data_IF_188979920045
#
_entry.id   IF_188979920045
#
_cell.length_a   1.000
_cell.length_b   1.000
_cell.length_c   1.000
_cell.angle_alpha   90.00
_cell.angle_beta   90.00
_cell.angle_gamma   90.00
#
_symmetry.space_group_name_H-M   'P 1'
#
loop_
_entity.id
_entity.type
_entity.pdbx_description
1 polymer ?
#
# COMPACT_ATOMS: atom_id res chain seq x y z
N UNK A 1 11.08 21.69 -38.19
CA UNK A 1 11.65 21.47 -36.83
C UNK A 1 10.95 22.42 -35.86
N UNK A 2 9.84 21.40 -35.13
CA UNK A 2 8.81 21.79 -33.99
C UNK A 2 9.20 20.65 -32.97
N UNK A 3 10.10 21.63 -32.00
CA UNK A 3 10.33 20.88 -30.42
C UNK A 3 9.04 20.22 -29.73
N UNK A 4 9.12 19.05 -29.83
CA UNK A 4 8.03 18.78 -28.76
C UNK A 4 8.05 18.68 -27.50
N UNK A 5 7.36 19.44 -27.41
CA UNK A 5 6.98 19.34 -25.78
C UNK A 5 6.63 18.31 -24.81
N UNK A 6 8.01 18.16 -24.10
CA UNK A 6 7.17 16.94 -22.93
C UNK A 6 6.53 17.38 -22.08
N UNK A 7 4.89 17.13 -21.98
CA UNK A 7 4.31 17.68 -21.22
C UNK A 7 4.15 16.91 -20.36
N UNK A 8 5.02 17.11 -18.84
CA UNK A 8 4.67 16.75 -18.06
C UNK A 8 3.24 16.22 -17.38
N UNK A 9 3.28 15.21 -16.40
CA UNK A 9 2.01 15.24 -15.65
C UNK A 9 1.37 16.09 -15.43
N UNK A 10 -0.61 16.44 -15.70
CA UNK A 10 -1.21 17.79 -15.03
C UNK A 10 -1.83 17.57 -14.18
N UNK A 11 -1.57 18.86 -13.13
CA UNK A 11 -1.83 19.13 -11.55
C UNK A 11 -2.67 18.48 -11.31
N UNK A 12 -3.54 18.09 -12.67
CA UNK A 12 -5.51 17.11 -11.96
C UNK A 12 -5.02 15.76 -11.60
N UNK A 13 -4.29 15.12 -11.44
CA UNK A 13 -4.21 13.43 -11.28
C UNK A 13 -3.28 13.81 -9.79
N UNK A 14 -3.01 14.76 -9.30
CA UNK A 14 -2.62 14.56 -7.17
C UNK A 14 -3.76 15.21 -6.69
N UNK A 15 -4.67 15.76 -8.02
CA UNK A 15 -5.60 16.29 -7.10
C UNK A 15 -6.76 15.08 -6.72
N UNK A 16 -7.32 14.11 -7.87
CA UNK A 16 -7.93 13.05 -7.63
C UNK A 16 -7.42 12.02 -6.24
N UNK A 17 -6.03 11.26 -6.07
CA UNK A 17 -5.58 10.81 -5.35
C UNK A 17 -6.24 11.62 -4.13
N UNK A 18 -6.04 12.54 -3.82
CA UNK A 18 -6.33 13.80 -2.72
C UNK A 18 -8.11 12.97 -2.11
N UNK A 19 -8.66 13.74 -3.37
CA UNK A 19 -10.44 13.62 -2.82
C UNK A 19 -10.47 12.29 -2.77
N UNK A 20 -10.09 11.30 -3.68
CA UNK A 20 -10.17 9.48 -3.36
C UNK A 20 -10.01 9.59 -1.92
N UNK A 21 -9.15 9.53 -1.17
CA UNK A 21 -8.52 9.13 0.05
C UNK A 21 -9.30 10.02 0.98
N UNK A 22 -9.80 11.28 0.65
CA UNK A 22 -10.74 12.11 1.68
C UNK A 22 -12.24 11.20 1.29
N UNK A 23 -12.12 11.29 0.41
CA UNK A 23 -14.26 10.33 0.04
C UNK A 23 -14.15 9.10 1.02
N UNK A 24 -12.83 8.51 0.55
CA UNK A 24 -12.52 6.99 1.28
C UNK A 24 -12.78 7.23 2.79
N UNK A 25 -12.13 7.68 3.73
CA UNK A 25 -12.55 8.14 4.69
C UNK A 25 -13.77 8.52 5.46
N UNK A 26 -14.43 9.16 4.22
CA UNK A 26 -15.57 9.93 4.94
C UNK A 26 -16.41 8.46 4.94
N UNK A 27 -16.49 7.91 3.97
CA UNK A 27 -17.42 6.77 3.62
C UNK A 27 -17.01 5.66 5.03
N UNK A 28 -16.37 5.47 5.21
CA UNK A 28 -15.56 4.57 6.11
C UNK A 28 -16.14 4.98 7.37
N UNK A 29 -16.00 6.68 7.58
CA UNK A 29 -16.45 6.53 8.99
C UNK A 29 -17.97 6.73 9.05
N UNK A 30 -18.83 7.03 8.03
CA UNK A 30 -20.21 6.88 8.16
C UNK A 30 -20.28 5.19 8.34
N UNK A 31 -20.26 4.41 7.61
CA UNK A 31 -20.51 2.68 7.59
C UNK A 31 -19.62 2.38 8.92
N UNK A 32 -18.89 2.98 9.47
CA UNK A 32 -18.47 2.33 11.00
C UNK A 32 -19.58 3.14 12.11
N UNK A 33 -20.13 4.27 11.83
CA UNK A 33 -21.12 5.27 12.52
C UNK A 33 -22.70 4.05 12.54
N UNK A 34 -23.09 3.76 11.26
CA UNK A 34 -24.02 2.95 11.36
C UNK A 34 -23.67 1.62 11.74
N UNK A 35 -22.73 1.28 12.34
CA UNK A 35 -22.78 -0.26 12.90
C UNK A 35 -22.82 0.19 14.47
N UNK A 36 -22.65 1.39 14.98
CA UNK A 36 -22.94 1.71 16.51
C UNK A 36 -24.11 1.75 16.72
N UNK A 37 -24.56 1.13 18.05
CA UNK A 37 -25.93 0.95 18.53
C UNK A 37 -25.42 1.96 19.58
N UNK A 38 -26.87 2.07 20.70
CA UNK A 38 -27.39 3.25 21.24
C UNK A 38 -25.98 2.86 22.72
N UNK A 39 -25.94 1.67 23.21
CA UNK A 39 -24.81 0.62 24.13
C UNK A 39 -23.69 1.39 24.37
N UNK A 40 -23.31 0.97 22.62
CA UNK A 40 -21.70 1.57 22.44
C UNK A 40 -21.87 2.99 22.51
N UNK A 41 -22.77 3.87 21.56
CA UNK A 41 -22.61 5.25 21.75
C UNK A 41 -22.30 5.99 22.94
N UNK A 42 -23.06 5.04 24.14
CA UNK A 42 -22.84 5.64 25.55
C UNK A 42 -21.40 5.47 26.20
N UNK A 43 -21.15 4.09 25.70
CA UNK A 43 -19.83 3.98 26.21
C UNK A 43 -18.52 5.45 25.70
N UNK A 44 -18.70 5.08 24.54
CA UNK A 44 -18.37 6.18 23.41
C UNK A 44 -17.77 7.23 24.38
N UNK A 45 -19.07 7.98 24.67
CA UNK A 45 -19.47 9.52 25.34
C UNK A 45 -18.63 9.16 26.46
N UNK A 46 -18.82 8.65 27.42
CA UNK A 46 -18.20 8.10 28.43
C UNK A 46 -16.24 7.97 28.12
N UNK A 47 -16.34 7.64 27.31
CA UNK A 47 -14.42 7.02 26.98
C UNK A 47 -14.12 8.74 26.52
N UNK A 48 -14.96 9.62 25.59
CA UNK A 48 -14.65 10.80 25.28
C UNK A 48 -14.71 11.94 26.29
N UNK A 49 -15.21 12.05 27.46
CA UNK A 49 -15.56 12.91 28.13
C UNK A 49 -14.10 13.21 28.60
N UNK A 50 -14.09 14.68 28.51
CA UNK A 50 -12.73 15.29 29.07
C UNK A 50 -11.94 15.56 27.60
N UNK A 51 -11.92 14.52 26.77
CA UNK A 51 -11.17 14.60 25.59
C UNK A 51 -11.43 15.80 24.81
N UNK A 52 -12.84 15.55 24.30
CA UNK A 52 -13.66 16.92 23.33
C UNK A 52 -15.00 17.48 23.92
N UNK A 53 -15.23 18.57 23.38
CA UNK A 53 -16.57 19.09 24.02
C UNK A 53 -17.91 18.03 23.71
N UNK A 54 -18.22 16.91 23.97
CA UNK A 54 -18.75 16.10 23.80
C UNK A 54 -20.52 16.39 23.79
N UNK A 55 -20.67 16.91 25.03
CA UNK A 55 -22.44 17.25 25.45
C UNK A 55 -23.10 17.86 24.43
N UNK A 56 -22.71 18.06 23.15
CA UNK A 56 -23.65 18.73 22.56
C UNK A 56 -23.67 17.65 21.16
N UNK A 57 -22.89 16.56 21.02
CA UNK A 57 -23.05 15.66 20.19
C UNK A 57 -24.96 14.85 19.87
N UNK A 58 -25.20 14.93 18.96
CA UNK A 58 -26.30 14.04 18.95
C UNK A 58 -26.65 12.59 19.08
N UNK A 59 -25.85 12.61 17.77
CA UNK A 59 -25.48 10.78 17.60
C UNK A 59 -23.83 10.55 17.39
N UNK A 60 -23.83 9.62 16.16
CA UNK A 60 -22.05 9.09 16.28
C UNK A 60 -21.64 9.68 14.93
N UNK A 61 -22.74 10.30 14.14
CA UNK A 61 -21.82 11.27 13.27
C UNK A 61 -21.46 12.47 14.05
N UNK A 62 -22.07 12.98 14.58
CA UNK A 62 -21.87 14.32 15.66
C UNK A 62 -20.70 13.98 15.87
N UNK A 63 -20.38 12.93 16.85
CA UNK A 63 -18.79 12.82 17.54
C UNK A 63 -17.72 12.83 16.33
N UNK A 64 -18.05 12.15 15.13
CA UNK A 64 -17.22 12.17 14.50
C UNK A 64 -16.82 13.26 13.86
N UNK A 65 -17.85 13.52 13.51
CA UNK A 65 -17.75 15.27 12.96
C UNK A 65 -16.62 15.84 13.82
N UNK A 66 -16.68 16.16 15.09
CA UNK A 66 -16.38 16.97 16.12
C UNK A 66 -15.09 15.91 15.91
N UNK A 67 -14.41 15.32 16.18
CA UNK A 67 -13.33 14.31 16.38
C UNK A 67 -12.18 14.66 15.16
N UNK A 68 -13.20 15.32 13.57
CA UNK A 68 -12.20 15.65 13.14
C UNK A 68 -11.97 16.70 12.85
N UNK A 69 -12.92 17.82 13.27
CA UNK A 69 -12.82 19.04 13.47
C UNK A 69 -11.28 19.54 14.85
N UNK A 70 -11.57 18.97 15.71
CA UNK A 70 -10.81 18.76 16.90
C UNK A 70 -9.38 18.32 16.15
N UNK A 71 -9.18 18.07 15.16
CA UNK A 71 -7.84 16.85 14.49
C UNK A 71 -7.65 16.03 15.16
N UNK A 72 -8.47 15.16 15.91
CA UNK A 72 -8.12 13.52 16.57
C UNK A 72 -8.20 12.71 15.72
N UNK A 73 -8.94 12.56 14.44
CA UNK A 73 -8.84 11.60 13.31
C UNK A 73 -8.89 12.52 11.93
N UNK A 74 -8.22 12.13 10.74
CA UNK A 74 -8.32 12.47 9.59
C UNK A 74 -8.35 11.02 8.53
N UNK A 75 -7.92 11.55 7.45
CA UNK A 75 -7.87 10.59 6.52
C UNK A 75 -6.66 9.76 6.49
N UNK A 76 -5.56 10.40 7.25
CA UNK A 76 -4.45 9.96 7.10
C UNK A 76 -3.83 9.56 8.61
N UNK A 77 -4.85 9.70 9.89
CA UNK A 77 -4.73 9.17 11.08
C UNK A 77 -6.14 9.03 11.76
N UNK A 78 -6.18 7.37 11.88
CA UNK A 78 -7.21 6.91 12.41
C UNK A 78 -6.88 6.27 13.64
N UNK A 79 -5.83 6.05 13.99
CA UNK A 79 -5.71 5.48 15.32
C UNK A 79 -6.59 6.21 16.59
N UNK A 80 -6.71 7.03 16.89
CA UNK A 80 -7.33 7.33 17.91
C UNK A 80 -8.79 6.50 17.61
N UNK A 81 -9.97 6.83 16.75
CA UNK A 81 -11.01 5.87 16.66
C UNK A 81 -10.53 4.36 16.90
N UNK A 82 -9.82 3.92 16.23
CA UNK A 82 -9.13 2.88 16.22
C UNK A 82 -9.19 2.48 18.13
N UNK A 83 -8.37 3.14 18.82
CA UNK A 83 -8.07 3.01 20.59
C UNK A 83 -9.61 3.31 20.78
N UNK A 84 -10.32 4.26 20.15
CA UNK A 84 -11.88 4.39 21.07
C UNK A 84 -12.76 3.16 20.48
N UNK A 85 -12.78 2.37 19.37
CA UNK A 85 -13.70 1.32 19.46
C UNK A 85 -12.88 0.19 20.41
N UNK A 86 -11.94 -0.05 19.99
CA UNK A 86 -11.30 -1.06 21.19
C UNK A 86 -11.85 -0.86 22.47
N UNK A 87 -11.55 0.49 23.13
CA UNK A 87 -11.79 0.79 24.37
C UNK A 87 -13.47 0.25 24.61
N UNK A 88 -14.06 0.38 23.83
CA UNK A 88 -15.47 0.37 23.64
C UNK A 88 -15.83 -1.10 23.62
N UNK A 89 -14.85 -1.66 23.43
CA UNK A 89 -15.33 -3.87 23.26
C UNK A 89 -15.48 -3.49 21.88
N UNK A 90 -15.43 -3.28 20.75
CA UNK A 90 -16.05 -3.01 19.37
C UNK A 90 -14.71 -3.62 18.48
N UNK A 91 -14.35 -4.99 19.13
CA UNK A 91 -12.83 -5.52 17.65
C UNK A 91 -13.60 -5.36 16.18
N UNK A 92 -14.92 -6.23 15.93
CA UNK A 92 -15.34 -6.27 14.91
C UNK A 92 -14.58 -4.60 14.13
N UNK A 93 -15.20 -3.45 14.95
CA UNK A 93 -14.86 -2.36 14.26
C UNK A 93 -13.34 -2.32 14.59
N UNK A 94 -12.42 -2.48 15.03
CA UNK A 94 -10.95 -2.19 15.06
C UNK A 94 -10.49 -3.14 14.03
N UNK A 95 -10.76 -4.79 13.70
CA UNK A 95 -10.72 -5.00 12.83
C UNK A 95 -10.91 -4.20 10.99
N UNK A 96 -11.84 -3.89 11.21
CA UNK A 96 -12.31 -3.14 10.01
C UNK A 96 -11.87 -1.97 9.90
N UNK A 97 -11.52 -1.10 10.35
CA UNK A 97 -10.76 0.13 10.38
C UNK A 97 -9.11 -0.34 10.17
N UNK A 98 -8.89 -1.35 10.82
CA UNK A 98 -7.08 -1.62 10.63
C UNK A 98 -7.27 -2.05 8.68
N UNK A 99 -7.92 -2.89 8.60
CA UNK A 99 -8.09 -3.34 7.12
C UNK A 99 -8.11 -2.25 6.14
N UNK A 100 -9.00 -1.40 6.55
CA UNK A 100 -9.01 0.22 6.02
C UNK A 100 -7.86 0.68 5.80
N UNK A 101 -7.27 1.26 6.86
CA UNK A 101 -5.56 1.39 7.26
C UNK A 101 -4.65 1.02 6.31
N UNK A 102 -4.96 -0.61 6.31
CA UNK A 102 -3.98 -1.37 5.29
C UNK A 102 -3.84 -1.23 3.71
N UNK A 103 -5.91 -1.13 3.34
CA UNK A 103 -5.66 -0.72 2.00
C UNK A 103 -5.30 0.61 1.59
N UNK A 104 -5.85 1.68 2.45
CA UNK A 104 -5.33 2.79 1.96
C UNK A 104 -4.03 3.24 1.63
N UNK A 105 -3.25 2.68 2.86
CA UNK A 105 -1.53 2.53 2.75
C UNK A 105 -1.14 1.75 1.29
N UNK A 106 -0.89 0.43 0.95
CA UNK A 106 -0.97 -0.08 -0.28
C UNK A 106 -1.15 0.46 -1.14
N UNK A 107 -2.37 1.07 -1.60
CA UNK A 107 -2.63 2.18 -2.45
C UNK A 107 -2.12 3.05 -2.73
N UNK A 108 -1.74 4.14 -1.83
CA UNK A 108 -0.70 5.54 -1.65
C UNK A 108 1.11 4.58 -2.25
N UNK A 109 1.21 3.46 -1.49
CA UNK A 109 2.46 2.78 -1.99
C UNK A 109 2.51 2.66 -3.43
N UNK A 110 1.68 2.04 -3.86
CA UNK A 110 1.45 1.77 -5.24
C UNK A 110 1.49 2.72 -6.71
N UNK A 111 0.54 3.83 -5.88
CA UNK A 111 0.23 5.15 -6.65
C UNK A 111 1.96 5.87 -6.54
N UNK A 112 2.23 5.90 -5.65
CA UNK A 112 4.11 6.64 -5.61
C UNK A 112 4.83 5.71 -6.31
N UNK A 113 4.92 4.62 -6.22
CA UNK A 113 5.97 3.21 -6.96
C UNK A 113 5.92 3.77 -8.46
N UNK A 114 4.45 3.38 -9.04
CA UNK A 114 4.20 3.66 -10.55
C UNK A 114 4.66 4.89 -11.03
N UNK A 115 4.16 5.97 -10.26
CA UNK A 115 4.12 7.31 -10.50
C UNK A 115 5.93 7.56 -10.88
N UNK A 116 6.38 6.86 -10.04
CA UNK A 116 7.93 7.72 -9.84
C UNK A 116 8.19 6.55 -11.04
N UNK A 117 7.97 5.75 -11.20
CA UNK A 117 8.57 4.42 -12.27
C UNK A 117 7.98 5.50 -13.63
N UNK A 118 6.91 5.83 -14.06
CA UNK A 118 6.21 7.06 -15.19
C UNK A 118 7.01 8.01 -15.10
N UNK A 119 7.92 8.16 -14.24
CA UNK A 119 8.22 9.94 -14.16
C UNK A 119 7.17 11.30 -13.94
N UNK A 120 6.27 10.42 -13.86
CA UNK A 120 5.23 11.48 -13.24
C UNK A 120 5.43 12.16 -11.81
N UNK A 121 5.11 13.35 -11.49
CA UNK A 121 5.50 14.33 -10.36
C UNK A 121 4.54 13.61 -9.29
N UNK A 122 4.85 12.95 -8.12
CA UNK A 122 4.22 12.18 -7.14
C UNK A 122 3.97 13.46 -6.13
N UNK A 123 3.94 14.93 -6.36
CA UNK A 123 3.39 16.06 -5.37
C UNK A 123 2.46 15.67 -4.41
N UNK A 124 2.37 14.36 -4.38
CA UNK A 124 1.07 14.47 -3.20
C UNK A 124 1.68 14.52 -1.95
N UNK A 125 0.87 15.21 -0.87
CA UNK A 125 0.86 15.03 0.42
C UNK A 125 2.62 15.25 0.80
N UNK A 126 3.37 16.15 1.18
CA UNK A 126 4.85 15.87 1.46
C UNK A 126 4.69 15.07 2.60
N UNK A 127 5.10 13.65 2.41
CA UNK A 127 5.91 12.79 2.99
C UNK A 127 4.63 12.36 4.57
N UNK A 128 3.69 12.43 4.41
CA UNK A 128 2.68 12.28 5.82
C UNK A 128 2.58 11.20 6.48
N UNK A 129 2.73 10.20 5.15
CA UNK A 129 2.60 8.37 6.07
C UNK A 129 3.71 7.99 5.58
N UNK A 130 4.88 8.60 5.08
CA UNK A 130 6.54 7.83 4.36
C UNK A 130 6.06 6.83 3.09
N UNK A 131 5.13 7.42 2.73
CA UNK A 131 5.11 6.52 1.35
C UNK A 131 5.94 6.39 0.20
N UNK A 132 5.63 7.13 0.00
CA UNK A 132 7.33 8.08 -1.32
C UNK A 132 8.46 7.19 -0.81
N UNK A 133 8.94 7.47 0.39
CA UNK A 133 10.12 6.79 0.96
C UNK A 133 10.63 5.19 0.73
N UNK A 134 9.02 4.89 1.24
CA UNK A 134 9.05 3.22 0.80
C UNK A 134 8.78 3.00 -0.46
N UNK A 135 8.33 3.64 -1.42
CA UNK A 135 8.18 3.21 -3.03
C UNK A 135 9.46 3.40 -3.40
N UNK A 136 10.43 4.23 -3.15
CA UNK A 136 11.95 4.63 -3.69
C UNK A 136 12.60 3.68 -3.20
N UNK A 137 12.35 3.00 -1.86
CA UNK A 137 13.45 1.87 -1.14
C UNK A 137 13.18 0.65 -2.51
N UNK A 138 11.83 0.38 -2.42
CA UNK A 138 11.01 -0.96 -3.13
C UNK A 138 11.53 -0.56 -4.92
N UNK A 139 11.94 0.42 -5.60
CA UNK A 139 12.02 0.90 -6.41
C UNK A 139 13.64 0.39 -6.49
N UNK A 140 14.42 0.94 -5.71
CA UNK A 140 15.96 0.25 -5.52
C UNK A 140 15.89 -0.87 -5.22
N UNK A 141 15.72 -1.73 -4.88
CA UNK A 141 15.78 -3.04 -4.15
C UNK A 141 15.00 -3.38 -5.80
N UNK A 142 14.33 -3.30 -6.96
CA UNK A 142 14.07 -3.58 -7.93
C UNK A 142 14.83 -3.60 -9.09
N UNK A 143 15.52 -1.84 -8.72
CA UNK A 143 16.63 -1.38 -9.82
C UNK A 143 17.36 -2.39 -9.95
N UNK A 144 18.41 -3.19 -8.26
CA UNK A 144 18.91 -4.11 -8.21
C UNK A 144 18.89 -5.34 -8.51
N UNK A 145 18.34 -5.60 -9.12
CA UNK A 145 17.22 -7.14 -9.95
C UNK A 145 17.02 -7.12 -10.98
N UNK A 146 16.88 -5.85 -11.87
CA UNK A 146 16.01 -5.52 -12.62
C UNK A 146 17.09 -6.38 -13.86
N UNK A 147 18.00 -6.76 -13.81
CA UNK A 147 18.75 -7.57 -15.08
C UNK A 147 18.15 -9.43 -14.88
N UNK A 148 17.75 -9.69 -13.68
CA UNK A 148 17.86 -11.02 -13.23
C UNK A 148 16.17 -11.53 -13.46
N UNK A 149 15.23 -10.45 -13.65
CA UNK A 149 13.92 -10.59 -13.33
C UNK A 149 13.30 -10.98 -15.09
N UNK A 150 12.18 -11.27 -15.18
CA UNK A 150 11.92 -11.43 -16.44
C UNK A 150 10.62 -10.45 -15.85
N UNK A 151 10.12 -9.33 -14.85
CA UNK A 151 8.75 -9.04 -14.79
C UNK A 151 8.29 -8.78 -16.45
N UNK A 152 9.13 -7.92 -17.01
CA UNK A 152 7.93 -7.68 -18.45
C UNK A 152 7.48 -8.58 -19.24
N UNK A 153 7.86 -10.10 -19.06
CA UNK A 153 7.32 -10.92 -19.52
C UNK A 153 5.73 -11.34 -18.75
N UNK A 154 5.87 -11.13 -17.73
CA UNK A 154 4.39 -11.46 -16.61
C UNK A 154 3.45 -10.57 -16.72
N UNK A 155 4.07 -9.20 -16.58
CA UNK A 155 3.35 -7.94 -17.14
C UNK A 155 2.55 -7.70 -18.63
N UNK A 156 3.43 -8.15 -19.75
CA UNK A 156 2.78 -7.84 -20.74
C UNK A 156 1.46 -8.60 -21.15
N UNK A 157 1.00 -9.77 -20.25
CA UNK A 157 -0.50 -10.52 -20.01
C UNK A 157 -1.36 -9.57 -19.22
N UNK A 158 -1.02 -8.20 -18.96
CA UNK A 158 -2.46 -7.58 -18.39
C UNK A 158 -2.57 -6.58 -19.19
N UNK A 159 -3.76 -6.55 -19.41
CA UNK A 159 -4.52 -5.32 -19.33
C UNK A 159 -5.61 -4.48 -19.08
N UNK A 160 -6.35 -5.20 -17.94
CA UNK A 160 -7.35 -4.82 -17.49
C UNK A 160 -6.99 -5.16 -15.43
N UNK A 161 -7.45 -4.41 -14.79
CA UNK A 161 -7.55 -4.57 -13.63
C UNK A 161 -8.14 -6.15 -13.14
N UNK A 162 -8.68 -6.73 -13.88
CA UNK A 162 -9.28 -8.18 -13.75
C UNK A 162 -8.35 -9.08 -13.84
N UNK A 163 -6.97 -8.50 -15.18
CA UNK A 163 -6.27 -9.70 -15.33
C UNK A 163 -4.90 -8.93 -14.47
N UNK A 164 -5.00 -8.21 -13.91
CA UNK A 164 -3.88 -7.73 -12.62
C UNK A 164 -4.32 -8.30 -10.96
N UNK A 165 -5.80 -8.84 -11.13
CA UNK A 165 -6.14 -9.32 -10.23
C UNK A 165 -6.13 -11.18 -10.45
N UNK A 166 -5.86 -11.74 -11.23
CA UNK A 166 -5.49 -13.43 -11.78
C UNK A 166 -4.15 -13.12 -11.97
N UNK A 167 -3.41 -12.32 -12.40
CA UNK A 167 -1.92 -12.54 -12.14
C UNK A 167 -1.43 -12.61 -10.91
N UNK A 168 -1.94 -11.39 -9.99
CA UNK A 168 -1.55 -11.12 -8.20
C UNK A 168 -1.96 -12.78 -7.25
N UNK A 169 -3.19 -13.19 -7.92
CA UNK A 169 -3.35 -14.13 -7.25
C UNK A 169 -2.61 -15.65 -8.07
N UNK A 170 -3.02 -15.78 -9.28
CA UNK A 170 -1.30 -17.09 -9.79
C UNK A 170 -0.07 -16.39 -9.14
N UNK A 171 0.47 -15.48 -8.82
CA UNK A 171 1.86 -15.36 -8.19
C UNK A 171 1.75 -15.62 -6.63
N UNK A 172 0.07 -15.69 -6.38
CA UNK A 172 0.38 -15.65 -4.54
C UNK A 172 0.13 -17.33 -4.65
N UNK A 173 -0.92 -18.15 -4.97
CA UNK A 173 -0.28 -19.68 -5.31
C UNK A 173 0.47 -20.35 -5.48
N UNK A 174 1.74 -19.73 -6.39
CA UNK A 174 3.05 -20.31 -6.37
C UNK A 174 3.67 -20.04 -5.12
N UNK A 175 3.83 -18.71 -4.42
CA UNK A 175 4.50 -18.20 -3.14
C UNK A 175 3.69 -19.21 -1.98
N UNK A 176 2.37 -19.68 -2.05
CA UNK A 176 1.94 -20.72 -0.94
C UNK A 176 2.33 -22.07 -0.70
N UNK A 177 2.85 -22.29 -2.40
CA UNK A 177 3.49 -23.53 -2.30
C UNK A 177 4.45 -23.92 -1.20
N UNK A 178 5.21 -22.90 -0.38
CA UNK A 178 6.10 -22.94 0.35
C UNK A 178 5.61 -22.62 2.16
N UNK A 179 6.36 -23.16 3.15
CA UNK A 179 6.03 -22.90 3.98
C UNK A 179 5.68 -21.49 4.65
N UNK A 180 4.80 -21.19 4.83
CA UNK A 180 4.54 -19.48 5.02
C UNK A 180 5.24 -18.27 4.28
N UNK A 181 4.35 -17.29 3.58
CA UNK A 181 4.78 -16.32 3.05
C UNK A 181 5.28 -15.26 4.31
N UNK A 182 6.92 -15.25 3.99
CA UNK A 182 7.86 -14.24 4.28
C UNK A 182 7.08 -12.78 4.41
N UNK A 183 7.93 -11.86 4.99
CA UNK A 183 8.05 -10.32 4.68
C UNK A 183 8.89 -9.93 2.86
N UNK A 184 9.52 -11.23 3.04
CA UNK A 184 10.30 -10.82 1.20
C UNK A 184 9.52 -11.31 0.25
N UNK A 185 8.37 -12.10 0.85
CA UNK A 185 7.78 -12.82 -0.10
C UNK A 185 6.43 -11.62 -0.23
N UNK A 186 6.06 -11.36 0.80
CA UNK A 186 4.81 -9.73 0.25
C UNK A 186 5.60 -9.01 0.07
N UNK A 187 6.68 -8.23 0.57
CA UNK A 187 7.75 -7.61 -0.84
C UNK A 187 7.89 -7.48 -1.97
N UNK A 188 8.15 -8.60 -2.21
CA UNK A 188 7.86 -9.59 -3.92
C UNK A 188 6.68 -8.86 -4.87
N UNK A 189 5.45 -9.54 -3.61
CA UNK A 189 4.54 -9.19 -4.51
C UNK A 189 3.78 -7.95 -4.52
N UNK A 190 4.26 -6.85 -3.13
CA UNK A 190 4.01 -5.21 -3.42
C UNK A 190 4.60 -4.71 -4.99
N UNK A 191 6.32 -5.54 -5.15
CA UNK A 191 6.81 -4.97 -6.15
C UNK A 191 6.61 -5.40 -7.44
N UNK A 192 5.92 -6.29 -7.77
CA UNK A 192 5.21 -6.81 -8.75
C UNK A 192 4.09 -6.30 -8.99
N UNK A 193 3.03 -6.05 -8.04
CA UNK A 193 2.24 -5.22 -8.22
C UNK A 193 2.56 -3.52 -8.75
N UNK A 194 3.46 -3.42 -8.22
CA UNK A 194 3.90 -1.90 -8.61
C UNK A 194 4.44 -2.02 -10.52
N UNK A 195 5.11 -2.74 -10.66
CA UNK A 195 5.81 -2.76 -11.83
C UNK A 195 4.62 -3.28 -13.44
N UNK A 196 3.60 -4.05 -13.01
CA UNK A 196 2.66 -4.23 -13.54
C UNK A 196 1.45 -3.07 -13.99
N UNK A 197 1.44 -2.55 -12.77
CA UNK A 197 0.38 -1.30 -12.48
C UNK A 197 1.32 0.11 -13.70
N UNK A 198 2.85 0.29 -13.05
CA UNK A 198 3.58 0.68 -13.67
C UNK A 198 3.57 0.85 -15.36
N UNK A 199 3.57 -0.49 -15.99
CA UNK A 199 3.50 -0.98 -17.42
C UNK A 199 2.25 -0.67 -17.79
N UNK A 200 1.26 -1.14 -17.27
CA UNK A 200 -0.35 -1.22 -17.74
C UNK A 200 -0.63 0.32 -17.96
N UNK A 201 -0.38 1.09 -16.95
CA UNK A 201 -0.47 2.52 -17.44
C UNK A 201 0.34 3.12 -17.88
N UNK A 202 1.27 2.53 -18.68
CA UNK A 202 2.02 3.50 -19.90
C UNK A 202 1.74 3.04 -20.85
N UNK A 203 0.40 2.70 -20.91
CA UNK A 203 -0.32 1.82 -22.70
C UNK A 203 -1.19 2.93 -23.18
N UNK A 204 -0.58 3.95 -23.86
CA UNK A 204 -2.23 4.71 -23.82
C UNK A 204 -3.67 3.98 -24.56
N UNK A 205 -3.42 2.94 -25.05
CA UNK A 205 -5.05 2.37 -25.51
C UNK A 205 -5.43 1.69 -24.28
N UNK A 206 -5.20 1.46 -23.04
CA UNK A 206 -5.49 0.96 -21.65
C UNK A 206 -6.07 2.21 -20.67
N UNK A 207 -7.80 2.02 -20.93
CA UNK A 207 -8.85 2.74 -20.26
C UNK A 207 -9.20 3.19 -19.05
N UNK A 208 -8.53 2.32 -18.22
CA UNK A 208 -8.36 1.67 -16.99
C UNK A 208 -7.48 3.02 -16.18
N UNK A 209 -7.79 4.10 -15.02
CA UNK A 209 -7.05 4.88 -13.99
C UNK A 209 -5.56 4.53 -13.37
N UNK A 210 -5.05 4.86 -13.62
CA UNK A 210 -4.01 4.19 -12.22
C UNK A 210 -3.87 3.92 -11.04
N UNK A 211 -5.08 4.90 -10.55
CA UNK A 211 -5.69 4.96 -9.15
C UNK A 211 -6.64 3.84 -9.14
N UNK A 212 -7.32 3.04 -10.09
CA UNK A 212 -8.62 2.28 -10.06
C UNK A 212 -7.21 0.81 -9.77
N UNK A 213 -6.48 0.46 -10.61
CA UNK A 213 -5.12 -0.54 -10.78
C UNK A 213 -4.74 -0.55 -9.57
N UNK A 214 -4.23 0.64 -8.67
CA UNK A 214 -3.80 0.52 -7.25
C UNK A 214 -4.56 0.55 -6.07
N UNK A 215 -5.99 0.50 -6.68
CA UNK A 215 -6.84 0.12 -5.91
C UNK A 215 -6.71 -1.57 -5.72
N UNK A 216 -7.41 -1.89 -6.62
CA UNK A 216 -7.74 -3.40 -6.99
C UNK A 216 -6.28 -3.70 -6.25
N UNK A 217 -5.38 -3.99 -6.65
CA UNK A 217 -4.16 -4.70 -5.69
C UNK A 217 -4.04 -4.33 -4.60
N UNK A 218 -4.40 -3.05 -4.09
CA UNK A 218 -4.58 -2.78 -2.83
C UNK A 218 -5.04 -3.82 -2.27
N UNK A 219 -6.57 -3.71 -2.92
CA UNK A 219 -7.35 -5.19 -2.74
C UNK A 219 -7.43 -6.51 -2.12
N UNK A 220 -6.44 -6.85 -3.16
CA UNK A 220 -5.75 -8.17 -3.42
C UNK A 220 -5.06 -8.62 -2.23
N UNK A 221 -4.01 -7.59 -2.44
CA UNK A 221 -3.05 -8.02 -1.13
C UNK A 221 -3.10 -7.54 0.37
N UNK A 222 -4.36 -6.52 0.81
CA UNK A 222 -4.81 -6.12 2.07
C UNK A 222 -4.85 -7.20 2.70
N UNK A 223 -5.42 -8.52 2.67
CA UNK A 223 -5.71 -9.77 3.41
C UNK A 223 -4.46 -10.33 3.65
N UNK A 224 -3.25 -10.62 3.21
CA UNK A 224 -1.86 -10.90 3.11
C UNK A 224 -1.30 -10.19 4.16
N UNK A 225 -1.18 -8.62 4.03
CA UNK A 225 -0.76 -7.88 4.83
C UNK A 225 -1.18 -7.67 6.25
N UNK A 226 -2.59 -8.39 6.46
CA UNK A 226 -3.52 -8.09 7.71
C UNK A 226 -3.19 -9.50 8.44
N UNK A 227 -2.95 -10.28 7.76
CA UNK A 227 -2.56 -11.88 7.89
C UNK A 227 -1.14 -12.29 8.63
N UNK A 228 -0.22 -11.45 8.50
CA UNK A 228 1.43 -10.97 8.79
C UNK A 228 1.81 -10.40 9.85
N UNK A 229 0.74 -9.32 10.08
CA UNK A 229 1.56 -8.52 11.02
C UNK A 229 0.68 -6.50 10.77
N UNK A 230 1.24 -5.66 10.92
CA UNK A 230 1.11 -4.18 11.17
C UNK A 230 1.62 -3.62 9.61
N UNK A 231 1.36 -2.74 9.42
CA UNK A 231 1.83 -1.31 8.49
C UNK A 231 3.26 -1.18 8.87
N UNK A 232 3.87 -0.41 10.24
CA UNK A 232 5.10 -0.68 10.74
C UNK A 232 6.34 -1.58 10.70
N UNK A 233 6.13 -2.97 10.97
CA UNK A 233 6.56 -4.13 10.42
C UNK A 233 6.77 -4.35 9.17
N UNK A 234 6.23 -4.58 8.16
CA UNK A 234 6.43 -4.36 6.49
C UNK A 234 7.45 -3.04 6.48
N UNK A 235 6.91 -1.52 7.00
CA UNK A 235 8.13 -0.64 6.46
C UNK A 235 9.71 -1.04 6.79
N UNK A 236 9.43 -1.39 8.28
CA UNK A 236 10.99 -2.24 9.25
C UNK A 236 11.42 -2.62 7.88
N UNK A 237 10.55 -4.00 7.90
CA UNK A 237 11.60 -4.76 6.85
C UNK A 237 11.76 -3.93 5.80
N UNK A 238 11.22 -3.50 4.77
CA UNK A 238 11.72 -2.82 3.90
C UNK A 238 13.01 -2.18 3.91
N UNK A 239 12.92 -1.24 4.85
CA UNK A 239 14.25 -0.72 5.52
C UNK A 239 15.24 -1.65 5.75
N UNK A 240 15.36 -2.31 6.35
CA UNK A 240 16.34 -3.19 6.53
C UNK A 240 16.55 -3.95 5.30
N UNK A 241 15.87 -4.53 4.50
CA UNK A 241 15.93 -4.75 2.84
C UNK A 241 16.73 -4.39 1.98
N UNK A 242 16.38 -2.95 2.03
CA UNK A 242 16.93 -2.05 1.29
C UNK A 242 18.31 -1.62 1.51
N UNK A 243 18.71 -1.13 2.91
CA UNK A 243 19.87 -1.12 3.82
C UNK A 243 20.90 -2.35 3.15
N UNK A 244 20.34 -3.57 3.55
CA UNK A 244 21.41 -4.79 3.02
C UNK A 244 21.49 -4.83 1.82
N UNK A 245 20.85 -4.75 0.66
CA UNK A 245 21.06 -4.55 -0.77
C UNK A 245 21.92 -3.27 -0.87
N UNK A 246 21.91 -2.35 -0.53
CA UNK A 246 22.64 -1.23 -0.39
C UNK A 246 24.42 -1.54 -0.06
N UNK A 247 24.22 -2.14 0.94
CA UNK A 247 25.34 -2.27 1.68
C UNK A 247 26.33 -3.81 1.13
N UNK A 248 25.38 -4.52 0.24
CA UNK A 248 25.94 -5.41 -0.64
C UNK A 248 26.76 -5.38 -2.20
N UNK A 249 26.08 -4.08 -2.53
CA UNK A 249 26.18 -3.71 -4.31
C UNK A 249 28.10 -2.64 -4.50
N UNK A 250 28.57 -3.16 -3.44
CA UNK A 250 30.19 -2.51 -3.69
C UNK A 250 31.01 -4.03 -3.75
N UNK A 251 30.56 -5.19 -4.51
CA UNK A 251 31.35 -6.43 -4.56
C UNK A 251 30.61 -6.71 -5.61
N UNK A 252 31.43 -6.62 -6.89
CA UNK A 252 31.39 -7.50 -8.28
C UNK A 252 30.99 -9.11 -7.76
N UNK A 253 30.38 -9.63 -8.88
CA UNK A 253 30.41 -10.55 -9.97
C UNK A 253 29.37 -11.48 -10.88
N UNK A 254 28.95 -10.95 -12.02
CA UNK A 254 27.65 -11.76 -13.18
C UNK A 254 27.39 -13.05 -12.58
N UNK A 255 26.35 -13.35 -13.03
CA UNK A 255 25.46 -14.32 -13.37
C UNK A 255 24.80 -14.49 -14.63
N UNK A 256 24.80 -15.36 -15.02
CA UNK A 256 23.43 -15.12 -16.77
C UNK A 256 22.22 -15.98 -16.13
N UNK A 257 20.96 -16.44 -16.17
CA UNK A 257 20.05 -17.10 -17.21
C UNK A 257 19.71 -18.17 -17.07
N UNK A 258 19.44 -18.94 -16.00
CA UNK A 258 18.80 -19.97 -15.89
C UNK A 258 17.05 -19.95 -15.65
N UNK A 259 16.24 -18.84 -15.83
CA UNK A 259 16.08 -17.73 -14.91
C UNK A 259 14.76 -17.33 -14.88
N UNK A 260 13.79 -17.97 -14.39
CA UNK A 260 12.57 -17.69 -13.89
C UNK A 260 12.06 -18.33 -12.67
N UNK A 261 12.22 -19.69 -12.36
CA UNK A 261 11.73 -20.68 -11.26
C UNK A 261 13.15 -19.84 -10.31
N UNK A 262 14.19 -19.75 -10.90
CA UNK A 262 15.13 -19.21 -10.25
C UNK A 262 15.28 -17.95 -9.62
N UNK A 263 14.46 -17.12 -10.32
CA UNK A 263 14.11 -15.44 -10.10
C UNK A 263 13.50 -15.62 -8.31
N UNK A 264 12.33 -15.98 -8.39
CA UNK A 264 11.90 -15.85 -7.26
C UNK A 264 13.00 -16.41 -5.94
N UNK A 265 13.63 -17.61 -5.85
CA UNK A 265 14.47 -18.06 -5.21
C UNK A 265 15.86 -17.04 -5.13
N UNK A 266 16.22 -16.60 -6.30
CA UNK A 266 17.57 -15.91 -6.29
C UNK A 266 17.42 -14.57 -5.79
N UNK A 267 16.20 -14.05 -6.19
CA UNK A 267 15.52 -12.42 -5.47
C UNK A 267 15.51 -12.88 -3.75
N UNK A 268 14.97 -14.19 -3.14
CA UNK A 268 14.93 -14.74 -1.70
C UNK A 268 16.31 -15.07 -1.29
N UNK A 269 17.29 -15.58 -2.15
CA UNK A 269 18.76 -15.60 -1.50
C UNK A 269 19.74 -14.36 -1.77
N UNK A 270 19.62 -13.97 -2.68
CA UNK A 270 20.37 -12.32 -2.88
C UNK A 270 19.79 -11.30 -2.37
N UNK A 271 18.59 -11.20 -1.29
CA UNK A 271 17.91 -9.94 -0.41
C UNK A 271 18.13 -10.51 0.49
N UNK A 272 17.90 -12.08 1.14
CA UNK A 272 17.33 -12.17 2.58
C UNK A 272 17.83 -13.49 3.20
N UNK A 273 18.89 -14.02 2.99
CA UNK A 273 19.81 -15.12 3.19
C UNK A 273 20.83 -14.97 3.15
N UNK A 274 21.95 -13.81 3.84
CA UNK A 274 22.97 -13.49 4.22
C UNK A 274 23.82 -15.20 4.78
N UNK A 275 24.76 -15.35 3.58
CA UNK A 275 25.54 -16.81 3.94
C UNK A 275 25.86 -17.09 5.40
N UNK A 276 25.88 -18.09 5.71
CA UNK A 276 26.75 -19.01 6.74
C UNK A 276 25.92 -20.04 7.40
N UNK A 277 26.25 -21.05 7.01
CA UNK A 277 27.44 -21.71 7.59
C UNK A 277 28.01 -23.14 6.29
N UNK A 278 29.22 -23.47 6.33
CA UNK A 278 30.22 -24.45 6.37
C UNK A 278 29.81 -25.12 7.59
#
# INVERSE_FOLDING_TARGET
>A
MRAEVMQGPSQTEVKLTYELMKTNFKCKMINMSSKLREDDLQKLRYYLEGVIPINNCSDSMDILRLLEHEARISWDNINFVKKAMGSITRQDLVEDLTKYEVKRNLTLLLDFYAKSNLGLDSNFCDNKLGMNMVASRLRKIMDSALESVKIRSICSTVESSRDLKKVLMALEEKMDEEPSLSWDDFTMLVIFAGEIITIASADEEQQESLLDLCTTAADELCSRMNARGNWNDFKNHVKEVHRFVQENIDSNHNLSSQEIAKVVQQFREAVFLPVGNL
#
